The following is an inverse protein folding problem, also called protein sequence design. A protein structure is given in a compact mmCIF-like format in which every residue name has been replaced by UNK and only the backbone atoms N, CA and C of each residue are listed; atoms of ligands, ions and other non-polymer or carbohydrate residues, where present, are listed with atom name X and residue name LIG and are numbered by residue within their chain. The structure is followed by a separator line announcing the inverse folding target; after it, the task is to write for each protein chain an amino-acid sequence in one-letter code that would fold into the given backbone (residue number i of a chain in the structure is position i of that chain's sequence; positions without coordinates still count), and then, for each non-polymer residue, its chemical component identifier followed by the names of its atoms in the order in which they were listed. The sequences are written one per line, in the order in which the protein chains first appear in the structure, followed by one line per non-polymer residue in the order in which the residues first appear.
data_IF_713423666582
#
_entry.id   IF_713423666582
#
_cell.length_a   1.000
_cell.length_b   1.000
_cell.length_c   1.000
_cell.angle_alpha   90.00
_cell.angle_beta   90.00
_cell.angle_gamma   90.00
#
_symmetry.space_group_name_H-M   'P 1'
#
loop_
_entity.id
_entity.type
_entity.pdbx_description
1 polymer ?
#
# COMPACT_ATOMS: atom_id res chain seq x y z
N UNK A 1 8.91 17.36 22.60
CA UNK A 1 7.93 16.16 23.32
C UNK A 1 7.22 15.61 21.84
N UNK A 2 6.73 15.82 20.82
CA UNK A 2 6.16 15.66 19.48
C UNK A 2 7.60 15.58 19.06
N UNK A 3 8.21 16.49 18.80
CA UNK A 3 9.73 16.40 18.06
C UNK A 3 10.71 15.47 17.82
N UNK A 4 10.68 14.49 19.22
CA UNK A 4 11.65 13.12 19.03
C UNK A 4 10.61 12.26 19.90
N UNK A 5 9.48 11.86 19.10
CA UNK A 5 8.75 10.62 19.08
C UNK A 5 8.73 10.12 18.06
N UNK A 6 8.81 9.01 18.12
CA UNK A 6 8.47 7.82 17.03
C UNK A 6 7.22 7.62 17.04
N UNK A 7 6.57 8.41 15.72
CA UNK A 7 5.13 8.21 15.42
C UNK A 7 5.21 7.54 13.95
N UNK A 8 4.11 6.93 14.16
CA UNK A 8 3.42 5.58 13.20
C UNK A 8 2.64 6.47 11.85
N UNK A 9 2.39 5.42 11.02
CA UNK A 9 1.42 5.72 10.17
C UNK A 9 -0.03 5.00 10.07
N UNK A 10 -1.09 4.77 9.79
CA UNK A 10 -1.91 3.81 9.03
C UNK A 10 -3.27 4.13 8.51
N UNK A 11 -3.51 3.28 8.12
CA UNK A 11 -4.84 3.31 7.02
C UNK A 11 -5.27 1.89 7.51
N UNK A 12 -7.07 2.50 7.25
CA UNK A 12 -8.31 1.51 7.02
C UNK A 12 -8.17 0.93 6.04
N UNK A 13 -8.45 -0.82 6.05
CA UNK A 13 -9.07 -1.47 5.27
C UNK A 13 -10.32 -2.50 5.46
N UNK A 14 -11.35 -2.70 4.84
CA UNK A 14 -12.77 -3.54 4.86
C UNK A 14 -12.18 -5.61 5.15
N UNK A 15 -11.14 -5.76 4.56
CA UNK A 15 -10.85 -7.22 4.91
C UNK A 15 -9.11 -7.29 5.18
N UNK A 16 -9.04 -7.79 7.02
CA UNK A 16 -7.66 -8.12 6.98
C UNK A 16 -6.99 -9.25 6.36
N UNK A 17 -7.87 -10.01 6.41
CA UNK A 17 -6.95 -11.17 5.20
C UNK A 17 -6.48 -10.78 4.12
N UNK A 18 -7.31 -10.02 3.18
CA UNK A 18 -7.14 -9.79 1.93
C UNK A 18 -6.08 -8.87 2.23
N UNK A 19 -5.74 -7.71 3.05
CA UNK A 19 -5.34 -7.10 3.02
C UNK A 19 -3.34 -7.66 3.50
N UNK A 20 -3.45 -8.78 3.98
CA UNK A 20 -2.77 -9.88 4.46
C UNK A 20 -1.85 -10.21 3.06
N UNK A 21 -2.45 -10.97 2.51
CA UNK A 21 -2.50 -11.57 1.30
C UNK A 21 -1.99 -10.86 0.16
N UNK A 22 -2.47 -9.70 -0.06
CA UNK A 22 -2.26 -8.70 -1.07
C UNK A 22 -1.00 -7.87 -0.53
N UNK A 23 -0.40 -7.34 0.39
CA UNK A 23 0.68 -6.98 0.87
C UNK A 23 2.11 -7.88 1.36
N UNK A 24 1.54 -9.20 2.00
CA UNK A 24 2.45 -9.78 2.34
C UNK A 24 2.24 -10.86 0.62
N UNK A 25 1.71 -11.64 -0.07
CA UNK A 25 2.28 -12.61 -1.07
C UNK A 25 2.27 -11.76 -1.92
N UNK A 26 1.56 -11.01 -2.30
CA UNK A 26 1.59 -10.14 -4.03
C UNK A 26 2.51 -9.02 -4.04
N UNK A 27 2.21 -8.38 -3.02
CA UNK A 27 3.53 -7.28 -3.07
C UNK A 27 5.24 -7.38 -2.42
N UNK A 28 4.90 -9.08 -1.49
CA UNK A 28 6.14 -9.53 -0.93
C UNK A 28 6.75 -8.41 -0.10
N UNK A 29 5.34 -7.46 0.70
CA UNK A 29 6.28 -7.09 2.09
C UNK A 29 6.15 -8.01 3.16
N UNK A 30 6.70 -7.75 4.00
CA UNK A 30 6.98 -8.62 5.53
C UNK A 30 5.40 -7.91 6.27
N UNK A 31 4.95 -8.60 6.85
CA UNK A 31 3.30 -8.50 7.14
C UNK A 31 3.21 -9.38 8.21
N UNK A 32 3.51 -8.34 9.22
CA UNK A 32 3.09 -8.78 10.89
C UNK A 32 1.59 -8.63 11.39
N UNK A 33 1.16 -9.75 12.40
CA UNK A 33 -0.08 -9.09 12.83
C UNK A 33 0.55 -8.35 14.55
N UNK A 34 -0.31 -7.45 15.15
CA UNK A 34 0.14 -6.52 16.11
C UNK A 34 -0.42 -7.91 17.35
N UNK A 35 0.58 -8.21 18.24
CA UNK A 35 1.02 -8.65 19.26
C UNK A 35 -0.04 -8.39 20.27
N UNK A 36 -0.77 -9.26 20.58
CA UNK A 36 -2.24 -9.48 21.57
C UNK A 36 -3.44 -8.49 21.30
N UNK A 37 -3.27 -8.20 20.05
CA UNK A 37 -4.31 -7.33 19.24
C UNK A 37 -5.19 -8.56 18.11
N UNK A 38 -4.54 -9.48 18.46
CA UNK A 38 -4.53 -10.91 16.94
C UNK A 38 -6.11 -10.86 16.69
N UNK A 39 -6.96 -10.85 17.62
CA UNK A 39 -8.29 -10.95 17.51
C UNK A 39 -8.97 -9.73 17.08
N UNK A 40 -8.40 -8.83 16.70
CA UNK A 40 -8.97 -7.49 15.74
C UNK A 40 -8.68 -7.08 14.53
N UNK A 41 -7.83 -8.36 14.36
CA UNK A 41 -7.41 -8.43 12.65
C UNK A 41 -6.56 -7.31 12.46
N UNK A 42 -5.55 -6.49 13.21
CA UNK A 42 -4.46 -5.67 13.04
C UNK A 42 -3.28 -6.10 12.58
N UNK A 43 -2.36 -5.43 11.70
CA UNK A 43 -1.69 -5.87 10.98
C UNK A 43 -0.83 -4.68 10.88
N UNK A 44 0.85 -5.07 10.96
CA UNK A 44 1.52 -4.60 10.71
C UNK A 44 2.56 -4.47 9.36
N UNK A 45 2.38 -3.41 8.48
CA UNK A 45 3.34 -3.95 7.10
C UNK A 45 4.85 -2.85 7.76
N UNK A 46 5.97 -3.37 7.59
CA UNK A 46 7.38 -3.91 7.73
C UNK A 46 7.58 -2.97 6.25
N UNK A 47 8.18 -1.76 6.02
CA UNK A 47 8.71 -0.77 5.12
C UNK A 47 10.33 -0.51 4.90
N UNK A 48 10.76 -0.55 4.47
CA UNK A 48 12.42 -0.07 3.65
C UNK A 48 12.53 0.96 4.51
N UNK A 49 13.67 1.41 5.41
CA UNK A 49 13.45 2.88 5.83
C UNK A 49 12.66 3.23 7.56
N UNK A 50 12.52 2.38 7.53
CA UNK A 50 11.47 2.19 8.88
C UNK A 50 9.75 3.07 8.91
N UNK A 51 9.89 3.10 9.97
CA UNK A 51 8.33 3.72 10.02
C UNK A 51 7.31 2.26 10.10
N UNK A 52 6.97 1.91 10.46
CA UNK A 52 5.86 0.59 10.96
C UNK A 52 4.49 1.40 10.65
N UNK A 53 3.64 0.41 9.32
CA UNK A 53 1.99 0.89 9.22
C UNK A 53 1.35 0.11 9.41
N UNK A 54 0.10 0.89 10.60
CA UNK A 54 -0.91 -0.06 10.66
C UNK A 54 -1.96 -0.09 10.20
N UNK A 55 -2.42 -1.38 9.66
CA UNK A 55 -2.95 -1.65 8.81
C UNK A 55 -4.22 -2.00 9.57
N UNK A 56 -5.81 -1.89 9.65
CA UNK A 56 -6.58 -1.65 10.69
C UNK A 56 -8.22 -1.94 9.56
N UNK A 57 -8.81 -3.01 10.50
CA UNK A 57 -9.98 -3.19 9.87
C UNK A 57 -11.17 -2.32 10.20
N UNK A 58 -12.15 -1.70 9.27
CA UNK A 58 -12.90 -0.87 9.69
C UNK A 58 -14.27 -1.08 9.08
N UNK A 59 -15.46 -1.14 10.25
CA UNK A 59 -16.58 -1.97 9.34
C UNK A 59 -17.50 -0.98 8.40
N UNK A 60 -17.28 0.03 8.21
CA UNK A 60 -17.89 1.13 7.43
C UNK A 60 -16.46 1.05 6.22
N UNK A 61 -15.81 0.74 6.28
CA UNK A 61 -14.49 0.80 5.44
C UNK A 61 -14.87 1.49 4.04
N UNK A 62 -14.15 2.70 3.63
CA UNK A 62 -14.07 3.02 2.28
C UNK A 62 -13.22 3.85 2.14
N UNK A 63 -12.55 3.36 -0.08
CA UNK A 63 -11.50 3.60 -0.26
C UNK A 63 -10.92 5.24 0.05
N UNK A 64 -9.97 5.34 0.43
CA UNK A 64 -9.35 6.56 0.59
C UNK A 64 -9.52 7.38 -0.87
N UNK A 65 -9.99 8.71 -0.85
CA UNK A 65 -10.05 9.26 -1.71
C UNK A 65 -9.01 9.89 -2.25
N UNK A 66 -7.64 9.70 -1.90
CA UNK A 66 -6.20 10.12 -1.40
C UNK A 66 -5.12 9.09 -1.45
N UNK A 67 -4.14 9.37 -1.69
CA UNK A 67 -2.92 8.77 -1.43
C UNK A 67 -2.26 8.27 -0.27
N UNK A 68 -2.04 6.95 0.27
CA UNK A 68 -1.92 6.63 1.25
C UNK A 68 -0.74 6.24 1.73
N UNK A 69 0.13 5.69 0.20
CA UNK A 69 1.14 4.78 0.70
C UNK A 69 1.88 4.29 -0.95
N UNK A 70 3.17 5.09 -1.07
CA UNK A 70 3.55 5.22 -2.27
C UNK A 70 5.02 4.24 -2.31
N UNK A 71 5.61 3.50 -3.16
CA UNK A 71 6.28 3.01 -3.17
C UNK A 71 7.83 3.95 -4.48
N UNK A 72 8.45 4.41 -3.94
CA UNK A 72 9.06 4.66 -5.30
C UNK A 72 10.09 3.47 -5.70
N UNK A 73 10.16 3.19 -7.13
CA UNK A 73 10.86 2.43 -7.79
C UNK A 73 11.72 2.92 -8.61
N UNK A 74 13.03 2.11 -8.88
CA UNK A 74 14.26 2.31 -9.58
C UNK A 74 13.36 2.53 -11.52
N UNK A 75 13.01 1.05 -11.35
CA UNK A 75 12.31 1.06 -13.17
C UNK A 75 10.42 1.03 -12.94
N UNK A 76 9.57 1.91 -13.22
CA UNK A 76 8.32 1.88 -12.84
C UNK A 76 8.22 1.20 -14.01
N UNK A 77 8.35 0.86 -15.63
CA UNK A 77 7.85 -0.26 -16.14
C UNK A 77 7.98 -1.55 -15.93
N UNK A 78 9.14 -2.20 -15.40
CA UNK A 78 9.16 -3.19 -14.49
C UNK A 78 8.51 -4.07 -13.36
N UNK A 79 8.36 -2.56 -12.42
CA UNK A 79 7.34 -2.93 -11.52
C UNK A 79 6.14 -2.62 -11.79
N UNK A 80 5.58 -1.97 -13.11
CA UNK A 80 4.08 -2.15 -13.13
C UNK A 80 3.76 -3.89 -14.37
N UNK A 81 4.71 -4.23 -14.87
CA UNK A 81 4.78 -5.50 -15.83
C UNK A 81 4.91 -7.05 -14.03
N UNK A 82 5.57 -7.00 -13.36
CA UNK A 82 5.80 -7.72 -12.68
C UNK A 82 4.54 -7.76 -12.00
N UNK A 83 4.20 -6.46 -11.13
CA UNK A 83 2.23 -6.35 -10.78
C UNK A 83 1.30 -7.13 -11.51
N UNK A 84 1.39 -6.83 -13.20
CA UNK A 84 0.35 -7.19 -13.95
C UNK A 84 0.16 -8.61 -13.87
N UNK A 85 1.45 -9.29 -13.98
CA UNK A 85 1.91 -10.60 -13.58
C UNK A 85 1.65 -11.49 -12.48
N UNK A 86 1.24 -10.79 -11.55
CA UNK A 86 0.93 -11.23 -10.23
C UNK A 86 -0.17 -10.97 -10.29
N UNK A 87 -1.38 -10.46 -11.27
CA UNK A 87 -2.50 -10.46 -11.47
C UNK A 87 -3.10 -9.19 -10.90
N UNK A 88 -2.38 -8.04 -10.43
CA UNK A 88 -2.94 -6.81 -10.18
C UNK A 88 -3.35 -5.74 -11.27
N UNK A 89 -4.99 -5.62 -11.38
CA UNK A 89 -4.88 -4.96 -12.27
C UNK A 89 -4.89 -3.02 -12.12
N UNK A 90 -4.07 -2.27 -12.28
CA UNK A 90 -3.75 -1.13 -12.03
C UNK A 90 -5.15 -0.32 -12.61
N UNK A 91 -5.13 1.18 -11.77
CA UNK A 91 -6.58 1.65 -11.54
C UNK A 91 -5.99 3.10 -12.75
N UNK A 92 -6.90 3.14 -13.91
CA UNK A 92 -6.62 4.08 -14.62
C UNK A 92 -7.69 5.29 -14.07
N UNK A 93 -7.04 6.77 -14.21
CA UNK A 93 -7.60 7.47 -13.80
C UNK A 93 -8.37 8.71 -14.62
N UNK A 94 -9.44 8.82 -14.50
CA UNK A 94 -9.63 9.95 -16.26
C UNK A 94 -8.96 11.00 -15.54
N UNK A 95 -8.65 11.40 -16.76
CA UNK A 95 -7.87 12.67 -16.84
C UNK A 95 -6.78 13.05 -16.65
N UNK A 96 -6.35 11.93 -16.07
CA UNK A 96 -4.71 11.80 -16.69
C UNK A 96 -3.89 11.37 -17.96
N UNK A 97 -3.15 12.07 -18.43
CA UNK A 97 -2.28 10.77 -19.58
C UNK A 97 -1.62 9.70 -18.95
N UNK A 98 -1.96 8.70 -19.88
CA UNK A 98 -1.16 7.64 -18.77
C UNK A 98 -1.26 6.71 -20.36
N UNK A 99 -0.02 6.06 -20.40
CA UNK A 99 0.27 5.17 -21.32
C UNK A 99 -0.17 3.74 -21.45
N UNK A 100 0.33 2.72 -22.27
CA UNK A 100 -1.13 1.38 -22.27
C UNK A 100 -0.63 0.68 -21.09
N UNK A 101 0.12 1.09 -20.53
CA UNK A 101 0.48 0.23 -19.15
C UNK A 101 -0.32 0.94 -17.98
N UNK A 102 -0.53 2.03 -18.28
CA UNK A 102 -1.20 2.99 -16.81
C UNK A 102 -0.25 3.97 -16.78
N UNK A 103 0.73 4.12 -16.67
CA UNK A 103 1.89 4.85 -16.07
C UNK A 103 1.23 6.18 -16.80
N UNK A 104 1.36 7.05 -15.85
CA UNK A 104 1.07 8.78 -16.15
C UNK A 104 2.84 9.41 -15.90
N UNK A 105 3.54 9.32 -17.04
CA UNK A 105 4.64 9.69 -16.77
C UNK A 105 5.22 11.21 -16.71
N UNK A 106 4.45 12.24 -16.40
CA UNK A 106 4.71 13.37 -16.62
C UNK A 106 5.83 13.80 -17.73
N UNK A 107 4.90 14.75 -18.96
CA UNK A 107 5.52 15.16 -19.66
C UNK A 107 6.79 15.96 -18.90
N UNK A 108 8.31 15.37 -18.98
CA UNK A 108 9.64 16.26 -18.35
C UNK A 108 9.38 17.47 -19.14
N UNK A 109 9.24 18.47 -17.43
CA UNK A 109 9.43 19.79 -17.47
C UNK A 109 10.53 20.17 -16.53
#
# INVERSE_FOLDING_TARGET
MFGDSRAFSGFSVDDPAAARRFYGETLGLKVSEVEGMEEYGLLTLHIAGGGDILVYPKPDHVPAAHTVLNFPVDDIDAAVDELGRRGVRLLRYDGLDQDDKGVSRGGAR
#
